data_IF_637270249842
#
_entry.id   IF_637270249842
#
_cell.length_a   1.000
_cell.length_b   1.000
_cell.length_c   1.000
_cell.angle_alpha   90.00
_cell.angle_beta   90.00
_cell.angle_gamma   90.00
#
_symmetry.space_group_name_H-M   'P 1'
#
loop_
_entity.id
_entity.type
_entity.pdbx_description
1 polymer ?
#
# COMPACT_ATOMS: atom_id res chain seq x y z
N UNK A 1 2.97 7.60 6.87
CA UNK A 1 3.68 7.23 5.66
C UNK A 1 4.38 5.69 5.97
N UNK A 2 4.82 4.85 5.39
CA UNK A 2 5.67 3.43 5.25
C UNK A 2 5.30 2.31 3.93
N UNK A 3 6.08 3.31 3.06
CA UNK A 3 5.54 2.79 1.95
C UNK A 3 6.53 1.42 1.39
N UNK A 4 7.74 1.65 2.02
CA UNK A 4 8.45 0.39 1.67
C UNK A 4 7.92 -0.76 2.63
N UNK A 5 7.32 -0.70 3.52
CA UNK A 5 6.57 -1.68 4.53
C UNK A 5 5.64 -2.12 3.68
N UNK A 6 4.50 -0.89 3.25
CA UNK A 6 3.58 -1.32 2.18
C UNK A 6 3.64 -2.45 1.03
N UNK A 7 4.98 -2.12 0.24
CA UNK A 7 5.47 -2.63 -0.66
C UNK A 7 6.08 -4.15 -0.43
N UNK A 8 6.41 -4.44 0.85
CA UNK A 8 7.27 -5.95 1.40
C UNK A 8 5.95 -6.74 1.63
N UNK A 9 5.34 -5.89 2.49
CA UNK A 9 3.77 -6.76 2.72
C UNK A 9 2.89 -7.04 1.29
N UNK A 10 3.06 -6.79 0.53
CA UNK A 10 2.40 -7.68 -1.08
C UNK A 10 2.93 -8.79 -0.98
N UNK A 11 4.06 -8.89 -0.63
CA UNK A 11 5.23 -10.24 -0.52
C UNK A 11 4.40 -11.08 0.73
N UNK A 12 4.23 -10.85 1.66
CA UNK A 12 4.03 -11.98 2.79
C UNK A 12 2.63 -11.75 2.67
N UNK A 13 1.84 -11.16 1.49
CA UNK A 13 0.04 -10.92 1.35
C UNK A 13 0.18 -12.44 0.35
N UNK A 14 0.67 -12.47 -0.83
CA UNK A 14 0.75 -13.75 -1.45
C UNK A 14 1.13 -14.87 -0.65
N UNK A 15 2.14 -14.78 -0.08
CA UNK A 15 2.93 -16.16 0.78
C UNK A 15 1.47 -16.55 1.66
N UNK A 16 0.76 -15.83 2.28
CA UNK A 16 -0.79 -15.89 3.37
C UNK A 16 -1.56 -16.65 2.20
N UNK A 17 -1.84 -15.85 1.22
CA UNK A 17 -3.17 -16.51 0.25
C UNK A 17 -2.79 -17.62 -0.65
N UNK A 18 -1.49 -17.75 -1.10
CA UNK A 18 -1.11 -18.90 -1.39
C UNK A 18 -0.89 -20.28 -0.99
N UNK A 19 -0.11 -19.97 0.74
CA UNK A 19 -0.39 -20.83 1.99
C UNK A 19 -1.67 -21.76 2.05
N UNK A 20 -3.17 -20.88 2.15
CA UNK A 20 -4.09 -21.02 2.57
C UNK A 20 -4.47 -21.78 1.05
N UNK A 21 -4.76 -21.31 -0.14
CA UNK A 21 -5.07 -22.19 -1.33
C UNK A 21 -4.27 -23.37 -1.83
N UNK A 22 -2.74 -23.44 -1.00
CA UNK A 22 -2.38 -24.87 -0.97
C UNK A 22 -2.96 -25.74 -0.06
N UNK A 23 -3.18 -25.07 1.36
CA UNK A 23 -3.43 -26.38 3.05
C UNK A 23 -5.09 -26.07 3.00
N UNK A 24 -5.58 -25.16 2.64
CA UNK A 24 -7.84 -25.16 2.22
C UNK A 24 -7.84 -26.69 3.34
N UNK A 25 -7.89 -27.55 2.57
CA UNK A 25 -8.57 -28.50 2.53
C UNK A 25 -8.17 -29.74 3.94
N UNK A 26 -7.05 -29.41 4.27
CA UNK A 26 -5.65 -30.06 5.04
C UNK A 26 -5.97 -29.26 6.56
N UNK A 27 -6.39 -28.41 6.81
CA UNK A 27 -6.16 -27.31 7.65
C UNK A 27 -5.63 -27.70 9.26
N UNK A 28 -4.79 -28.61 9.34
CA UNK A 28 -4.86 -29.13 11.18
C UNK A 28 -3.99 -28.17 11.95
N UNK A 29 -3.72 -28.44 12.71
CA UNK A 29 -2.91 -27.75 13.90
C UNK A 29 -1.75 -26.95 13.50
N UNK A 30 -0.57 -27.70 12.84
CA UNK A 30 0.24 -27.57 12.22
C UNK A 30 0.01 -26.12 10.99
N UNK A 31 -0.95 -26.32 10.30
CA UNK A 31 -1.04 -25.45 8.95
C UNK A 31 -1.59 -24.04 9.19
N UNK A 32 -2.24 -24.52 10.49
CA UNK A 32 -3.49 -23.16 11.14
C UNK A 32 -1.79 -22.25 12.08
N UNK A 33 -0.99 -22.94 12.94
CA UNK A 33 0.02 -22.73 13.21
C UNK A 33 1.14 -21.68 12.39
N UNK A 34 1.69 -22.05 10.89
CA UNK A 34 1.88 -21.52 10.24
C UNK A 34 1.35 -20.49 9.23
N UNK A 35 -0.35 -20.64 9.24
CA UNK A 35 -0.75 -19.23 8.62
C UNK A 35 -1.08 -18.20 9.96
N UNK A 36 -0.62 -18.87 11.17
CA UNK A 36 -1.13 -17.59 12.39
C UNK A 36 0.83 -17.04 12.42
N UNK A 37 1.62 -17.43 12.29
CA UNK A 37 3.04 -16.97 11.64
C UNK A 37 3.03 -15.74 10.29
N UNK A 38 2.90 -16.46 9.15
CA UNK A 38 2.58 -15.78 8.13
C UNK A 38 1.25 -14.28 8.01
N UNK A 39 0.60 -14.39 9.17
CA UNK A 39 -0.97 -13.15 9.34
C UNK A 39 0.06 -12.69 10.25
N UNK A 40 0.72 -12.81 11.29
CA UNK A 40 2.12 -12.00 11.98
C UNK A 40 2.85 -11.37 11.24
N UNK A 41 3.40 -11.93 10.34
CA UNK A 41 4.53 -11.31 9.15
C UNK A 41 3.92 -10.13 8.29
N UNK A 42 2.52 -10.34 8.08
CA UNK A 42 1.60 -9.39 7.04
C UNK A 42 1.14 -8.43 7.67
N UNK A 43 1.12 -8.78 9.39
CA UNK A 43 0.25 -7.47 10.39
C UNK A 43 1.73 -6.61 10.49
N UNK A 44 3.00 -7.24 10.78
CA UNK A 44 4.19 -6.42 11.10
C UNK A 44 4.75 -5.55 9.89
N UNK A 45 4.54 -6.33 8.39
CA UNK A 45 5.26 -5.41 7.39
C UNK A 45 3.90 -4.17 7.07
N UNK A 46 2.55 -4.35 6.91
CA UNK A 46 1.19 -3.37 7.08
C UNK A 46 0.43 -3.53 7.55
N UNK A 47 -0.13 -2.79 8.15
CA UNK A 47 -1.96 -3.47 8.48
C UNK A 47 -2.47 -3.55 7.81
N UNK A 48 -2.45 -2.47 6.47
CA UNK A 48 -3.47 -2.46 5.36
C UNK A 48 -3.60 -4.15 4.69
N UNK A 49 -2.55 -4.04 4.37
CA UNK A 49 -2.39 -5.66 3.88
C UNK A 49 -2.73 -7.37 4.64
N UNK A 50 -2.66 -6.24 6.15
CA UNK A 50 -3.11 -7.85 6.82
C UNK A 50 -4.36 -7.94 6.76
N UNK A 51 -5.33 -6.61 7.18
CA UNK A 51 -7.07 -6.93 6.68
C UNK A 51 -7.53 -7.30 5.93
N UNK A 52 -6.81 -7.07 4.51
CA UNK A 52 -6.77 -7.49 3.06
C UNK A 52 -6.90 -8.87 3.38
N UNK A 53 -5.50 -9.44 3.53
CA UNK A 53 -5.35 -10.66 3.59
C UNK A 53 -6.49 -11.49 4.63
N UNK A 54 -6.70 -11.24 5.72
CA UNK A 54 -7.55 -11.75 6.27
C UNK A 54 -9.17 -11.77 5.84
N UNK A 55 -9.64 -10.93 5.30
CA UNK A 55 -11.05 -10.65 4.37
C UNK A 55 -10.73 -11.34 3.44
N UNK A 56 -9.70 -11.48 2.21
CA UNK A 56 -9.40 -12.33 1.07
C UNK A 56 -9.35 -13.88 1.63
N UNK A 57 -8.95 -14.34 3.09
CA UNK A 57 -8.91 -15.54 3.23
C UNK A 57 -9.99 -15.75 3.77
N UNK A 58 -10.90 -14.84 5.11
CA UNK A 58 -12.57 -15.42 4.77
C UNK A 58 -13.47 -15.42 3.68
N UNK A 59 -13.14 -14.85 2.73
CA UNK A 59 -13.65 -14.45 2.02
C UNK A 59 -13.46 -15.99 0.68
N UNK A 60 -12.77 -16.19 0.69
CA UNK A 60 -12.11 -17.83 -0.15
C UNK A 60 -12.84 -18.98 0.91
N UNK A 61 -12.88 -19.13 2.28
CA UNK A 61 -13.13 -20.15 3.42
C UNK A 61 -15.00 -19.98 3.11
N UNK A 62 -15.48 -18.94 3.21
CA UNK A 62 -16.93 -18.79 2.98
C UNK A 62 -17.63 -19.35 1.27
N UNK A 63 -16.38 -18.55 0.29
CA UNK A 63 -17.19 -19.35 -0.91
C UNK A 63 -16.84 -20.64 -0.71
N UNK A 64 -16.20 -21.65 -0.10
CA UNK A 64 -15.76 -23.26 -0.17
C UNK A 64 -16.62 -23.78 0.43
N UNK A 65 -17.19 -23.03 1.83
CA UNK A 65 -18.30 -23.37 2.53
C UNK A 65 -19.95 -23.46 1.69
N UNK A 66 -19.80 -22.03 1.10
CA UNK A 66 -21.35 -22.18 0.63
C UNK A 66 -21.51 -22.93 -1.13
N UNK A 67 -20.37 -23.75 -1.74
CA UNK A 67 -19.93 -24.44 -2.88
C UNK A 67 -20.02 -26.30 -1.96
N UNK A 68 -19.90 -26.33 -0.84
CA UNK A 68 -20.26 -27.69 -0.63
C UNK A 68 -21.38 -27.20 0.43
N UNK A 69 -22.09 -26.32 1.25
CA UNK A 69 -23.11 -26.46 1.90
C UNK A 69 -24.04 -27.49 2.30
N UNK A 70 -24.89 -28.18 0.17
CA UNK A 70 -25.76 -28.73 0.40
C UNK A 70 -24.82 -30.17 0.97
N UNK A 71 -23.98 -30.59 0.69
CA UNK A 71 -22.69 -32.21 1.59
C UNK A 71 -22.80 -32.11 3.04
N UNK A 72 -22.00 -30.87 3.60
CA UNK A 72 -21.40 -31.05 4.86
C UNK A 72 -22.45 -29.85 6.02
N UNK A 73 -23.48 -29.40 5.27
CA UNK A 73 -24.22 -28.18 6.53
C UNK A 73 -23.64 -27.51 6.65
N UNK A 74 -24.03 -26.52 7.13
CA UNK A 74 -23.84 -24.83 7.72
C UNK A 74 -22.67 -25.07 9.27
N UNK A 75 -23.10 -26.02 9.62
CA UNK A 75 -22.08 -26.51 11.09
C UNK A 75 -20.59 -26.56 10.58
N UNK A 76 -20.72 -27.95 10.07
CA UNK A 76 -19.78 -28.49 9.50
C UNK A 76 -18.75 -27.71 8.69
N UNK A 77 -19.80 -26.95 7.79
CA UNK A 77 -18.77 -26.42 7.28
C UNK A 77 -18.08 -24.94 7.57
N UNK A 78 -18.81 -24.14 8.96
CA UNK A 78 -18.19 -23.33 9.43
C UNK A 78 -16.34 -23.92 10.31
N UNK A 79 -16.97 -24.79 11.04
CA UNK A 79 -16.23 -25.61 11.46
C UNK A 79 -14.60 -26.15 10.61
N UNK A 80 -14.94 -26.98 9.14
CA UNK A 80 -13.99 -26.94 8.22
C UNK A 80 -13.20 -25.83 7.89
N UNK A 81 -14.24 -25.03 7.33
CA UNK A 81 -13.51 -24.13 6.40
C UNK A 81 -13.21 -22.42 7.19
N UNK A 82 -13.91 -21.88 8.07
CA UNK A 82 -13.59 -20.37 8.69
C UNK A 82 -13.70 -20.38 9.73
N UNK A 83 -13.63 -21.76 11.06
CA UNK A 83 -12.49 -21.45 12.17
C UNK A 83 -11.19 -21.60 12.23
N UNK A 84 -10.25 -22.41 11.13
CA UNK A 84 -9.24 -22.69 10.58
C UNK A 84 -8.73 -21.35 10.90
N UNK A 85 -8.80 -20.28 9.76
CA UNK A 85 -8.38 -19.20 9.31
C UNK A 85 -8.65 -18.33 10.41
N UNK A 86 -9.65 -17.94 10.86
CA UNK A 86 -10.27 -16.92 12.09
C UNK A 86 -9.08 -17.35 13.40
N UNK A 87 -8.75 -18.52 13.82
CA UNK A 87 -8.16 -19.01 15.14
C UNK A 87 -6.52 -18.56 14.66
N UNK A 88 -6.42 -18.66 13.36
CA UNK A 88 -5.07 -18.54 12.59
C UNK A 88 -4.45 -16.83 12.92
N UNK A 89 -5.43 -15.90 12.52
CA UNK A 89 -5.73 -14.68 12.34
C UNK A 89 -5.48 -14.10 14.27
N UNK A 90 -6.44 -14.91 15.17
CA UNK A 90 -6.26 -14.49 16.08
C UNK A 90 -5.43 -13.71 16.86
N UNK A 91 -3.77 -14.15 16.84
CA UNK A 91 -3.17 -13.40 17.20
C UNK A 91 -2.88 -11.79 17.00
N UNK A 92 -2.98 -11.89 15.54
CA UNK A 92 -2.66 -10.56 14.72
C UNK A 92 -3.77 -9.43 15.47
N UNK A 93 -5.22 -10.15 14.55
CA UNK A 93 -6.44 -9.42 14.90
C UNK A 93 -6.19 -8.83 16.80
N UNK A 94 -5.69 -9.36 17.59
CA UNK A 94 -5.96 -8.65 19.07
C UNK A 94 -4.95 -7.42 18.95
N UNK A 95 -3.48 -7.99 18.10
CA UNK A 95 -3.07 -7.19 18.08
C UNK A 95 -3.07 -5.46 17.13
N UNK A 96 -4.05 -5.69 16.36
CA UNK A 96 -4.51 -4.64 15.01
C UNK A 96 -5.55 -4.25 16.11
N UNK A 97 -6.47 -4.26 17.04
CA UNK A 97 -7.53 -3.92 17.94
C UNK A 97 -6.92 -3.00 18.65
N UNK A 98 -5.85 -3.68 19.56
CA UNK A 98 -4.81 -2.83 20.63
C UNK A 98 -4.44 -1.55 19.99
N UNK A 99 -3.86 -1.90 18.54
CA UNK A 99 -3.01 -0.51 17.88
C UNK A 99 -4.50 0.33 17.56
N UNK A 100 -5.37 -0.27 17.02
CA UNK A 100 -7.15 0.89 16.88
C UNK A 100 -7.03 1.57 17.67
N UNK A 101 -7.57 1.08 19.06
CA UNK A 101 -7.78 1.21 19.78
C UNK A 101 -7.35 2.40 20.63
N UNK A 102 -5.79 2.44 20.51
CA UNK A 102 -5.24 3.73 21.08
C UNK A 102 -5.41 4.79 20.24
N UNK A 103 -6.07 4.88 18.77
CA UNK A 103 -6.05 6.24 17.90
C UNK A 103 -7.33 6.37 17.21
N UNK A 104 -8.09 6.29 18.06
CA UNK A 104 -9.79 6.76 17.41
C UNK A 104 -9.70 7.72 17.37
N UNK A 105 -9.24 8.82 17.86
CA UNK A 105 -9.24 10.50 18.15
C UNK A 105 -8.32 11.17 16.76
N UNK A 106 -7.80 10.08 15.92
CA UNK A 106 -7.23 10.67 14.39
C UNK A 106 -8.56 11.18 13.41
N UNK A 107 -8.41 12.53 12.89
CA UNK A 107 -8.96 13.04 12.01
C UNK A 107 -9.28 11.64 10.91
N UNK A 108 -9.98 11.49 10.21
CA UNK A 108 -10.80 10.78 9.25
C UNK A 108 -11.01 11.69 7.63
N UNK A 109 -10.12 11.69 6.77
CA UNK A 109 -10.41 12.32 5.42
C UNK A 109 -11.08 11.18 4.70
N UNK A 110 -11.77 12.16 3.60
CA UNK A 110 -12.38 10.99 2.49
C UNK A 110 -12.16 11.47 1.43
N UNK A 111 -12.23 10.84 0.33
CA UNK A 111 -12.13 11.04 -0.90
C UNK A 111 -13.77 10.74 -1.89
N UNK A 112 -13.84 12.19 -2.65
CA UNK A 112 -15.22 12.15 -2.80
C UNK A 112 -15.47 10.90 -4.05
N UNK A 113 -16.43 9.87 -4.23
CA UNK A 113 -17.16 9.30 -4.63
C UNK A 113 -16.12 8.94 -6.22
N UNK A 114 -16.81 10.50 -7.25
CA UNK A 114 -16.31 10.42 -8.66
C UNK A 114 -14.31 9.89 -8.91
N UNK A 115 -13.64 10.93 -7.30
CA UNK A 115 -12.17 10.92 -7.46
C UNK A 115 -11.89 9.38 -7.18
N UNK A 116 -12.74 8.54 -6.76
CA UNK A 116 -12.73 7.27 -6.26
C UNK A 116 -12.69 6.24 -7.89
N UNK A 117 -14.09 6.48 -8.25
CA UNK A 117 -14.30 5.85 -9.47
C UNK A 117 -13.44 6.15 -10.75
N UNK A 118 -12.55 7.18 -10.82
CA UNK A 118 -11.49 7.43 -11.55
C UNK A 118 -10.25 6.82 -11.48
N UNK A 119 -9.68 6.55 -9.97
CA UNK A 119 -8.57 6.14 -9.47
C UNK A 119 -8.57 4.61 -9.70
N UNK A 120 -10.04 3.51 -9.47
CA UNK A 120 -9.74 3.03 -9.51
C UNK A 120 -9.81 2.48 -11.70
N UNK A 121 -10.47 3.05 -12.00
CA UNK A 121 -10.79 2.79 -13.38
C UNK A 121 -9.08 3.00 -14.41
N UNK A 122 -8.14 4.17 -13.67
CA UNK A 122 -6.91 4.15 -14.05
C UNK A 122 -6.23 3.42 -13.59
N UNK A 123 -6.25 2.77 -12.42
CA UNK A 123 -5.09 1.68 -11.92
C UNK A 123 -3.96 3.00 -10.94
N UNK A 124 -4.75 4.20 -10.44
CA UNK A 124 -3.98 5.19 -10.31
C UNK A 124 -3.23 5.21 -9.12
N UNK A 125 -2.91 4.13 -8.82
CA UNK A 125 -1.59 3.54 -7.76
C UNK A 125 -0.44 3.49 -8.64
N UNK A 126 -0.55 3.50 -9.79
CA UNK A 126 1.08 3.19 -10.54
C UNK A 126 1.49 4.01 -10.87
N UNK A 127 0.55 5.76 -10.43
CA UNK A 127 1.02 6.80 -11.50
C UNK A 127 1.63 7.64 -10.08
N UNK A 128 2.51 8.05 -10.55
CA UNK A 128 3.64 8.45 -9.47
C UNK A 128 4.29 10.43 -9.97
N UNK A 129 5.49 9.98 -10.93
CA UNK A 129 6.26 11.19 -11.23
C UNK A 129 5.98 12.04 -12.66
N UNK A 130 5.11 11.53 -13.42
CA UNK A 130 4.73 12.08 -14.66
C UNK A 130 3.48 11.32 -14.70
N UNK A 131 2.20 12.23 -15.53
CA UNK A 131 1.19 12.62 -15.55
C UNK A 131 0.58 11.43 -16.77
N UNK A 132 1.68 11.39 -17.66
CA UNK A 132 1.67 10.33 -19.09
C UNK A 132 1.50 8.95 -18.74
N UNK A 133 1.69 8.84 -17.27
CA UNK A 133 1.37 6.98 -17.07
C UNK A 133 0.29 6.69 -16.67
N UNK A 134 -0.90 8.03 -16.85
CA UNK A 134 -2.33 7.61 -16.47
C UNK A 134 -2.78 6.70 -17.64
N UNK A 135 -2.02 7.14 -18.50
CA UNK A 135 -2.32 6.24 -20.01
C UNK A 135 -2.24 5.17 -20.00
N UNK A 136 -1.05 4.71 -19.23
CA UNK A 136 -0.43 3.33 -19.18
C UNK A 136 -0.81 2.48 -18.50
N UNK A 137 -0.81 3.21 -17.31
CA UNK A 137 -1.94 2.56 -16.62
C UNK A 137 -3.68 2.12 -16.71
N UNK A 138 -4.38 3.72 -17.25
CA UNK A 138 -5.47 2.91 -17.36
C UNK A 138 -5.35 1.92 -18.74
N UNK A 139 -4.31 1.90 -19.48
CA UNK A 139 -4.58 1.24 -20.55
C UNK A 139 -4.63 -0.37 -20.01
N UNK A 140 -3.70 -0.70 -18.94
CA UNK A 140 -3.91 -1.74 -18.69
C UNK A 140 -4.54 -2.42 -17.29
N UNK A 141 -5.26 -1.55 -16.98
CA UNK A 141 -6.52 -1.62 -15.74
C UNK A 141 -7.66 -1.76 -17.10
N UNK A 142 -8.11 -1.33 -18.34
CA UNK A 142 -8.87 -2.13 -19.34
C UNK A 142 -8.31 -3.23 -20.12
N UNK A 143 -6.66 -3.21 -20.26
CA UNK A 143 -6.73 -5.18 -20.63
C UNK A 143 -6.70 -5.66 -19.41
N UNK A 144 -7.12 -5.84 -18.31
CA UNK A 144 -7.08 -7.03 -17.26
C UNK A 144 -8.64 -6.86 -17.35
N UNK A 145 -9.31 -5.94 -17.39
CA UNK A 145 -10.67 -5.57 -17.36
C UNK A 145 -11.68 -6.21 -18.32
N UNK A 146 -10.93 -6.06 -19.55
CA UNK A 146 -11.82 -6.56 -20.99
C UNK A 146 -11.63 -8.08 -20.66
N UNK A 147 -10.34 -8.59 -20.32
CA UNK A 147 -9.79 -9.89 -19.97
C UNK A 147 -10.64 -10.91 -19.07
N UNK A 148 -11.03 -10.34 -18.06
CA UNK A 148 -11.80 -10.51 -16.86
C UNK A 148 -13.44 -10.56 -17.53
N UNK A 149 -13.78 -9.86 -18.04
CA UNK A 149 -15.21 -9.66 -18.65
C UNK A 149 -15.31 -11.16 -19.57
N UNK A 150 -13.98 -11.17 -20.79
CA UNK A 150 -14.16 -12.49 -21.35
C UNK A 150 -14.47 -13.94 -20.31
N UNK A 151 -12.93 -13.44 -19.84
CA UNK A 151 -13.10 -14.90 -18.79
C UNK A 151 -14.50 -15.67 -18.19
N UNK A 152 -15.53 -14.02 -17.54
CA UNK A 152 -16.65 -14.77 -16.56
C UNK A 152 -17.56 -14.68 -17.75
N UNK A 153 -18.24 -14.00 -19.22
CA UNK A 153 -18.75 -14.70 -20.15
C UNK A 153 -18.59 -15.98 -20.67
N UNK A 154 -17.27 -16.68 -20.38
CA UNK A 154 -17.15 -17.72 -21.28
C UNK A 154 -17.34 -18.85 -20.32
N UNK A 155 -17.16 -18.64 -18.96
CA UNK A 155 -17.49 -19.76 -17.99
C UNK A 155 -18.43 -20.22 -17.61
N UNK A 156 -18.93 -21.76 -17.71
CA UNK A 156 -19.94 -22.36 -17.06
C UNK A 156 -19.95 -23.18 -15.41
N UNK A 157 -21.13 -22.33 -15.02
CA UNK A 157 -20.98 -22.46 -13.24
C UNK A 157 -20.25 -21.97 -12.69
N UNK A 158 -20.36 -22.79 -11.60
CA UNK A 158 -19.61 -21.61 -10.14
C UNK A 158 -18.36 -22.42 -9.83
N UNK A 159 -17.26 -22.22 -10.15
CA UNK A 159 -15.62 -23.11 -9.36
C UNK A 159 -15.32 -22.72 -8.49
N UNK A 160 -14.21 -23.79 -7.84
CA UNK A 160 -13.75 -22.86 -7.00
C UNK A 160 -12.83 -22.04 -6.86
N UNK A 161 -12.20 -21.80 -8.26
CA UNK A 161 -11.23 -20.65 -8.34
C UNK A 161 -12.08 -19.23 -7.92
N UNK A 162 -13.03 -19.34 -8.08
CA UNK A 162 -13.93 -18.21 -8.26
C UNK A 162 -14.29 -17.36 -7.11
N UNK A 163 -13.70 -18.03 -6.14
CA UNK A 163 -13.81 -17.10 -4.82
C UNK A 163 -12.67 -16.18 -5.17
N UNK A 164 -11.91 -16.25 -5.58
CA UNK A 164 -10.39 -15.01 -6.22
C UNK A 164 -11.49 -13.89 -6.81
N UNK A 165 -12.13 -14.11 -7.82
CA UNK A 165 -13.54 -13.04 -8.52
C UNK A 165 -14.08 -12.50 -7.35
N UNK A 166 -14.70 -13.19 -6.41
CA UNK A 166 -15.31 -12.63 -5.33
C UNK A 166 -14.47 -11.65 -3.87
N UNK A 167 -12.79 -12.14 -4.38
CA UNK A 167 -12.65 -11.23 -3.43
C UNK A 167 -11.99 -9.95 -3.83
N UNK A 168 -11.45 -10.02 -5.34
CA UNK A 168 -11.55 -9.07 -6.08
C UNK A 168 -12.46 -7.56 -5.97
N UNK A 169 -14.23 -8.43 -6.03
CA UNK A 169 -15.18 -7.93 -6.01
C UNK A 169 -15.03 -7.19 -4.53
N UNK A 170 -15.02 -8.26 -3.35
CA UNK A 170 -15.26 -7.80 -1.75
C UNK A 170 -14.01 -6.43 -2.20
N UNK A 171 -12.73 -6.48 -2.43
CA UNK A 171 -11.73 -5.69 -2.49
C UNK A 171 -12.27 -4.01 -2.84
N UNK A 172 -13.49 -4.67 -3.95
CA UNK A 172 -13.56 -3.21 -4.58
C UNK A 172 -14.39 -2.36 -3.46
N UNK A 173 -15.66 -3.38 -3.20
CA UNK A 173 -16.48 -2.39 -2.27
C UNK A 173 -15.72 -2.10 -0.99
N UNK A 174 -14.42 -2.48 -0.55
CA UNK A 174 -14.19 -2.12 0.79
C UNK A 174 -13.22 -0.88 0.30
N UNK A 175 -12.73 -0.47 -0.70
CA UNK A 175 -12.25 0.30 -1.53
C UNK A 175 -13.30 1.43 -1.53
N UNK A 176 -14.24 1.41 -1.92
CA UNK A 176 -15.68 2.63 -2.17
C UNK A 176 -15.56 3.03 -0.54
N UNK A 177 -16.10 2.32 0.59
CA UNK A 177 -16.29 2.49 1.99
C UNK A 177 -15.04 2.95 2.87
N UNK A 178 -13.80 2.66 2.29
CA UNK A 178 -12.60 2.64 3.35
C UNK A 178 -12.16 4.26 3.36
N UNK A 179 -12.07 4.52 4.20
CA UNK A 179 -11.52 6.28 4.10
C UNK A 179 -10.47 6.32 3.90
N UNK A 180 -9.83 7.46 3.54
CA UNK A 180 -8.43 7.53 2.86
C UNK A 180 -7.27 8.07 3.86
N UNK A 181 -7.50 8.34 5.56
CA UNK A 181 -7.00 8.48 6.38
C UNK A 181 -7.03 7.68 7.48
N UNK A 182 -6.91 7.07 8.30
CA UNK A 182 -7.20 6.21 9.92
C UNK A 182 -5.76 5.80 10.80
N UNK A 183 -6.38 6.28 12.29
CA UNK A 183 -5.23 6.14 12.87
C UNK A 183 -3.76 6.38 12.90
N UNK A 184 -3.64 7.72 12.44
CA UNK A 184 -2.04 7.74 11.57
C UNK A 184 -1.73 7.83 10.48
N UNK A 185 -2.24 7.21 9.77
CA UNK A 185 -2.19 6.58 8.36
C UNK A 185 -2.92 7.05 7.29
N UNK A 186 -2.34 7.50 6.30
CA UNK A 186 -2.69 8.42 4.77
C UNK A 186 -2.84 7.23 3.77
N UNK A 187 -3.49 7.70 3.11
CA UNK A 187 -3.39 7.15 1.29
C UNK A 187 -4.08 5.05 1.32
N UNK A 188 -4.97 5.15 2.39
CA UNK A 188 -5.20 3.75 2.08
C UNK A 188 -6.37 3.18 1.15
N UNK A 189 -6.62 4.79 0.34
CA UNK A 189 -7.48 4.21 -0.63
C UNK A 189 -6.83 3.29 -1.72
N UNK A 190 -5.50 4.20 -2.10
CA UNK A 190 -4.45 4.27 -2.94
C UNK A 190 -3.48 2.43 -2.92
N UNK A 191 -3.67 2.91 -1.27
CA UNK A 191 -3.44 0.62 -1.20
C UNK A 191 -4.21 0.30 -1.47
N UNK A 192 -5.24 0.32 -1.34
CA UNK A 192 -6.68 -0.97 -1.58
C UNK A 192 -6.83 -0.68 -3.01
N UNK A 193 -6.65 0.36 -3.60
CA UNK A 193 -6.85 0.14 -5.07
C UNK A 193 -6.03 -1.14 -5.89
N UNK A 194 -4.51 -1.34 -5.27
CA UNK A 194 -3.77 -2.29 -6.40
C UNK A 194 -4.32 -3.71 -5.93
N UNK A 195 -5.17 -4.14 -4.60
CA UNK A 195 -5.57 -4.88 -3.93
C UNK A 195 -6.72 -5.99 -5.00
N UNK A 196 -7.28 -4.67 -5.65
CA UNK A 196 -8.36 -5.34 -6.09
C UNK A 196 -7.41 -6.13 -7.75
N UNK A 197 -6.66 -5.60 -8.39
CA UNK A 197 -6.31 -5.95 -9.32
C UNK A 197 -5.55 -7.21 -8.82
N UNK A 198 -4.42 -6.82 -7.84
CA UNK A 198 -3.77 -7.75 -7.36
C UNK A 198 -4.73 -9.59 -7.09
N UNK A 199 -5.95 -9.50 -6.72
CA UNK A 199 -6.87 -10.35 -6.63
C UNK A 199 -7.20 -10.96 -7.79
N UNK A 200 -7.52 -10.21 -8.89
CA UNK A 200 -7.62 -10.76 -9.77
C UNK A 200 -6.79 -10.99 -10.71
N UNK A 201 -6.01 -11.15 -11.08
CA UNK A 201 -4.45 -11.40 -11.74
C UNK A 201 -4.47 -12.89 -11.39
N UNK A 202 -4.45 -14.28 -9.97
CA UNK A 202 -4.78 -15.23 -9.60
C UNK A 202 -5.72 -15.87 -10.02
N UNK A 203 -6.88 -15.07 -10.11
CA UNK A 203 -7.98 -15.71 -10.83
C UNK A 203 -8.10 -15.51 -11.89
N UNK A 204 -7.66 -14.59 -13.11
CA UNK A 204 -7.27 -14.90 -14.48
C UNK A 204 -6.18 -15.83 -14.47
N UNK A 205 -5.37 -16.35 -14.06
CA UNK A 205 -4.25 -16.63 -14.23
C UNK A 205 -4.81 -18.73 -14.30
N UNK A 206 -6.09 -19.00 -13.49
CA UNK A 206 -6.45 -19.95 -13.76
C UNK A 206 -7.11 -20.16 -14.73
N UNK A 207 -7.39 -19.61 -16.04
CA UNK A 207 -8.40 -19.12 -16.66
C UNK A 207 -7.17 -20.49 -17.95
N UNK A 208 -7.84 -21.60 -18.77
CA UNK A 208 -7.31 -22.10 -19.71
C UNK A 208 -7.11 -20.98 -21.31
N UNK A 209 -6.27 -20.10 -21.04
CA UNK A 209 -6.42 -19.71 -22.36
C UNK A 209 -5.45 -19.84 -23.16
N UNK A 210 -5.94 -19.67 -24.88
CA UNK A 210 -5.75 -19.84 -25.91
C UNK A 210 -4.48 -19.37 -25.95
N UNK A 211 -3.49 -19.84 -27.22
CA UNK A 211 -2.23 -19.13 -27.24
C UNK A 211 -1.89 -17.59 -27.57
N UNK A 212 -3.31 -17.71 -28.36
CA UNK A 212 -3.01 -15.99 -28.80
C UNK A 212 -3.55 -14.82 -27.90
N UNK A 213 -4.39 -15.61 -27.22
CA UNK A 213 -5.23 -14.62 -25.72
C UNK A 213 -4.20 -14.19 -25.01
N UNK A 214 -3.34 -15.30 -24.59
CA UNK A 214 -1.88 -15.61 -23.68
C UNK A 214 -1.04 -14.52 -24.42
N UNK A 215 -0.60 -14.61 -25.51
CA UNK A 215 0.42 -13.63 -26.05
C UNK A 215 -0.11 -12.02 -26.41
N UNK A 216 -1.04 -11.96 -26.92
CA UNK A 216 -1.51 -10.54 -26.15
C UNK A 216 -1.65 -9.87 -24.96
N UNK A 217 -2.83 -10.70 -24.37
CA UNK A 217 -2.25 -10.28 -22.52
C UNK A 217 -0.49 -10.46 -22.09
N UNK A 218 0.07 -11.25 -22.41
CA UNK A 218 1.38 -10.62 -22.05
C UNK A 218 1.81 -9.57 -23.05
N UNK A 219 2.05 -9.53 -24.13
CA UNK A 219 2.63 -8.23 -25.22
C UNK A 219 1.71 -7.19 -24.74
N UNK A 220 0.62 -7.40 -24.37
CA UNK A 220 0.06 -5.66 -24.12
C UNK A 220 0.78 -5.59 -22.68
N UNK A 221 1.05 -6.65 -21.27
CA UNK A 221 1.49 -6.03 -19.98
C UNK A 221 2.98 -5.87 -20.42
N UNK A 222 3.76 -6.38 -21.26
CA UNK A 222 5.01 -5.97 -21.59
C UNK A 222 5.21 -4.66 -22.01
N UNK A 223 4.45 -4.41 -23.13
CA UNK A 223 4.26 -2.97 -23.87
C UNK A 223 3.87 -1.96 -22.82
N UNK A 224 2.92 -2.41 -21.97
CA UNK A 224 2.75 -1.17 -20.76
C UNK A 224 3.82 -0.83 -20.16
N UNK A 225 4.34 -2.12 -19.48
CA UNK A 225 5.56 -1.96 -18.13
C UNK A 225 6.93 -1.13 -19.05
N UNK A 226 7.00 -1.41 -20.48
CA UNK A 226 8.11 -0.64 -20.50
C UNK A 226 7.86 0.44 -21.54
N UNK A 227 6.52 0.58 -21.45
CA UNK A 227 6.28 2.70 -21.31
C UNK A 227 6.22 2.98 -20.82
N UNK A 228 5.50 2.76 -19.08
CA UNK A 228 5.93 3.19 -17.94
C UNK A 228 7.50 3.22 -17.37
N UNK A 229 8.21 2.05 -17.33
CA UNK A 229 9.75 2.41 -17.64
C UNK A 229 10.36 3.76 -18.05
N UNK A 230 10.11 3.53 -19.79
CA UNK A 230 10.74 4.56 -20.72
C UNK A 230 10.36 6.13 -20.15
N UNK A 231 9.03 6.49 -19.91
CA UNK A 231 8.64 7.63 -19.48
C UNK A 231 9.11 7.62 -17.90
N UNK A 232 9.53 6.97 -16.90
CA UNK A 232 9.69 7.34 -15.31
C UNK A 232 11.59 6.91 -15.22
N UNK A 233 11.68 6.61 -16.76
CA UNK A 233 13.37 6.74 -16.25
C UNK A 233 14.31 8.13 -16.40
N UNK A 234 14.10 8.74 -17.63
CA UNK A 234 14.57 9.98 -17.56
C UNK A 234 13.75 10.93 -16.49
N UNK A 235 12.94 10.58 -15.66
CA UNK A 235 11.83 11.50 -14.65
C UNK A 235 13.05 11.40 -13.17
N UNK A 236 13.09 9.92 -12.71
CA UNK A 236 14.21 9.40 -12.07
C UNK A 236 15.77 10.06 -11.99
N UNK A 237 16.18 10.06 -13.47
CA UNK A 237 17.49 10.77 -13.62
C UNK A 237 17.61 11.71 -12.83
N UNK A 238 16.54 12.73 -13.23
CA UNK A 238 16.96 14.20 -13.19
C UNK A 238 16.61 14.83 -11.99
N UNK A 239 15.71 13.95 -11.11
CA UNK A 239 15.11 13.50 -9.37
C UNK A 239 16.59 13.50 -8.70
N UNK A 240 17.15 12.29 -9.27
CA UNK A 240 18.85 11.42 -8.66
C UNK A 240 19.59 12.45 -8.65
N UNK A 241 19.61 13.78 -9.97
CA UNK A 241 20.69 14.30 -10.24
C UNK A 241 20.63 15.90 -8.83
N UNK A 242 19.37 16.24 -8.83
CA UNK A 242 18.63 16.90 -7.88
C UNK A 242 19.51 16.62 -6.80
N UNK A 243 18.64 15.40 -5.87
CA UNK A 243 19.03 15.13 -5.01
C UNK A 243 20.61 14.43 -4.25
N UNK A 244 21.61 14.38 -5.21
CA UNK A 244 22.79 14.62 -5.48
C UNK A 244 23.46 15.54 -5.09
N UNK A 245 23.02 16.67 -5.48
CA UNK A 245 23.28 17.99 -4.43
C UNK A 245 23.04 18.61 -3.37
N UNK A 246 21.84 17.96 -3.20
CA UNK A 246 21.54 17.93 -1.72
C UNK A 246 22.31 17.31 -0.59
N UNK A 247 22.67 15.74 -1.01
CA UNK A 247 23.27 15.08 -0.16
C UNK A 247 24.72 15.68 -0.28
N UNK A 248 25.32 16.05 -1.16
CA UNK A 248 26.68 16.77 -1.50
C UNK A 248 27.00 17.80 -0.37
N UNK A 249 25.58 18.73 -0.35
CA UNK A 249 25.69 19.44 0.68
C UNK A 249 25.87 19.26 1.87
N UNK A 250 25.06 18.05 2.26
CA UNK A 250 24.97 17.71 3.61
C UNK A 250 25.89 17.30 4.12
N UNK A 251 27.10 16.61 2.92
CA UNK A 251 28.29 16.35 3.15
C UNK A 251 29.54 17.45 4.17
N UNK A 252 28.81 18.28 4.21
CA UNK A 252 29.31 19.59 4.53
C UNK A 252 29.28 19.74 5.76
N UNK A 253 28.12 19.35 6.41
CA UNK A 253 27.55 19.19 7.89
C UNK A 253 28.07 18.48 8.70
N UNK A 254 28.21 19.08 10.07
CA UNK A 254 29.65 18.51 11.05
C UNK A 254 28.87 17.77 11.62
N UNK A 255 29.64 16.73 11.99
CA UNK A 255 28.51 16.04 12.77
C UNK A 255 28.36 15.93 14.10
N UNK A 256 27.53 15.47 14.89
CA UNK A 256 26.61 15.77 16.04
C UNK A 256 26.11 17.47 16.13
N UNK A 257 25.25 17.85 14.79
CA UNK A 257 24.58 19.04 14.26
C UNK A 257 23.00 18.66 14.66
N UNK A 258 22.84 19.65 14.97
CA UNK A 258 20.77 19.52 15.10
C UNK A 258 20.66 20.00 13.58
N UNK A 259 20.00 19.58 12.71
CA UNK A 259 19.39 20.36 11.36
C UNK A 259 17.93 20.16 11.19
N UNK A 260 17.67 21.43 10.71
CA UNK A 260 16.38 21.97 10.54
C UNK A 260 16.39 22.07 8.89
N UNK A 261 15.69 20.96 7.86
CA UNK A 261 15.28 21.17 6.58
C UNK A 261 13.90 21.52 6.18
N UNK A 262 13.98 22.88 5.23
CA UNK A 262 12.96 23.44 4.91
C UNK A 262 13.15 23.51 3.29
N UNK A 263 12.06 22.20 2.84
CA UNK A 263 11.63 22.22 1.46
C UNK A 263 10.76 23.09 1.00
N UNK A 264 11.23 24.19 0.23
CA UNK A 264 10.60 24.96 -0.46
C UNK A 264 10.28 24.88 -2.07
N UNK A 265 10.97 23.47 -2.75
CA UNK A 265 10.75 22.68 -3.88
C UNK A 265 9.94 21.93 -3.46
N UNK A 266 9.47 21.00 -2.80
CA UNK A 266 9.42 19.57 -2.84
C UNK A 266 8.99 18.53 -4.09
N UNK A 267 8.86 19.14 -4.80
CA UNK A 267 8.57 18.60 -6.41
C UNK A 267 9.35 18.82 -7.56
N UNK A 268 10.24 18.88 -6.64
CA UNK A 268 11.65 19.70 -7.57
C UNK A 268 11.14 20.87 -8.88
N UNK A 269 12.20 21.71 -9.33
CA UNK A 269 11.70 22.84 -10.28
C UNK A 269 12.63 22.56 -11.21
N UNK A 270 11.61 22.22 -12.40
CA UNK A 270 12.83 22.59 -14.18
C UNK A 270 13.13 23.54 -14.34
N UNK A 271 13.70 24.10 -15.02
CA UNK A 271 14.72 25.29 -15.92
C UNK A 271 13.68 26.55 -16.35
N UNK A 272 12.58 26.18 -16.54
CA UNK A 272 11.05 26.56 -16.95
C UNK A 272 10.32 27.07 -15.41
N UNK A 273 10.68 26.77 -14.18
CA UNK A 273 10.11 27.07 -12.91
C UNK A 273 8.94 26.09 -12.57
N UNK A 274 8.50 25.34 -13.97
CA UNK A 274 7.94 24.22 -13.49
C UNK A 274 7.88 22.73 -12.35
N UNK A 275 7.25 22.41 -12.14
CA UNK A 275 7.32 21.22 -11.08
C UNK A 275 8.11 20.13 -11.84
N UNK A 276 9.21 19.10 -11.47
CA UNK A 276 9.52 18.47 -12.15
C UNK A 276 8.99 17.06 -12.42
N UNK A 277 8.13 16.84 -11.23
CA UNK A 277 7.65 15.95 -10.83
C UNK A 277 6.06 15.85 -10.54
N UNK A 278 5.11 14.72 -10.81
CA UNK A 278 4.08 14.88 -10.91
C UNK A 278 3.04 15.32 -9.44
N UNK A 279 2.98 14.03 -9.02
CA UNK A 279 2.71 14.56 -7.71
C UNK A 279 3.59 13.34 -6.32
N UNK A 280 4.32 13.23 -6.90
CA UNK A 280 5.93 12.55 -5.62
C UNK A 280 6.30 13.34 -4.91
N UNK A 281 6.62 13.81 -4.20
CA UNK A 281 7.57 15.15 -3.31
C UNK A 281 8.54 14.51 -2.60
N UNK A 282 9.80 14.17 -3.47
CA UNK A 282 11.02 13.52 -3.41
C UNK A 282 11.99 14.39 -2.60
N UNK A 283 12.08 15.44 -3.11
CA UNK A 283 12.65 16.39 -2.01
C UNK A 283 12.16 16.92 -0.80
N UNK A 284 10.89 16.60 -0.26
CA UNK A 284 10.85 16.92 1.09
C UNK A 284 11.54 16.41 2.49
N UNK A 285 12.06 15.09 2.45
CA UNK A 285 12.87 13.87 3.26
C UNK A 285 14.35 13.54 2.54
N UNK A 286 14.90 14.85 2.51
CA UNK A 286 16.26 14.65 1.46
C UNK A 286 17.56 14.40 2.84
N UNK A 287 17.06 14.82 4.08
CA UNK A 287 17.91 14.97 4.98
C UNK A 287 18.11 14.13 6.16
N UNK A 288 16.56 12.81 5.65
CA UNK A 288 17.02 11.73 6.16
C UNK A 288 17.63 10.84 5.35
N UNK A 289 18.30 11.11 4.30
CA UNK A 289 19.24 10.24 4.19
C UNK A 289 20.36 10.58 4.27
N UNK A 290 21.03 12.12 4.69
CA UNK A 290 22.39 11.93 5.49
C UNK A 290 22.54 11.41 7.25
N UNK A 291 21.20 11.96 7.35
CA UNK A 291 21.13 11.68 8.90
C UNK A 291 20.86 10.16 8.92
N UNK A 292 20.97 9.21 7.65
CA UNK A 292 20.92 7.37 8.30
C UNK A 292 22.72 7.29 7.95
N UNK A 293 23.40 8.72 7.60
CA UNK A 293 24.80 7.75 7.37
C UNK A 293 25.69 9.22 7.95
N UNK A 294 25.21 10.31 8.85
CA UNK A 294 25.95 10.37 9.51
C UNK A 294 25.16 11.18 11.09
N UNK A 295 26.08 10.93 11.99
CA UNK A 295 25.48 11.10 13.48
C UNK A 295 24.79 13.04 13.52
N UNK A 296 23.68 13.35 12.85
CA UNK A 296 23.01 14.42 12.72
C UNK A 296 21.34 14.38 13.51
N UNK A 297 20.95 14.99 14.19
CA UNK A 297 19.83 15.36 14.68
C UNK A 297 18.69 15.89 13.11
N UNK A 298 17.90 15.47 12.42
CA UNK A 298 16.99 15.35 11.71
C UNK A 298 15.73 15.99 12.16
N UNK A 299 15.30 17.48 12.68
CA UNK A 299 14.03 17.93 13.30
C UNK A 299 12.71 17.84 12.54
N UNK A 300 13.00 17.51 10.97
CA UNK A 300 11.86 17.49 10.36
C UNK A 300 11.85 15.50 9.87
N UNK A 301 12.26 15.05 10.58
CA UNK A 301 12.22 13.46 10.82
C UNK A 301 10.82 12.98 11.82
N UNK A 302 9.62 13.50 10.68
CA UNK A 302 8.24 12.73 11.16
C UNK A 302 7.80 11.83 11.81
N UNK A 303 8.54 10.89 11.80
CA UNK A 303 8.63 9.37 12.26
C UNK A 303 8.76 8.85 13.57
N UNK A 304 9.88 10.15 13.84
CA UNK A 304 10.14 10.57 15.38
C UNK A 304 8.72 11.57 15.90
N UNK A 305 7.89 11.73 15.60
CA UNK A 305 6.36 12.93 16.56
C UNK A 305 5.91 11.96 16.39
N UNK A 306 5.82 10.32 15.53
CA UNK A 306 4.96 9.48 15.65
C UNK A 306 4.78 8.18 16.49
N UNK A 307 3.93 8.18 17.85
CA UNK A 307 4.06 7.16 19.02
C UNK A 307 4.59 5.47 18.35
N UNK A 308 4.41 5.62 16.98
CA UNK A 308 3.99 3.82 16.70
C UNK A 308 5.47 3.49 15.77
N UNK A 309 6.56 4.92 15.67
CA UNK A 309 8.22 4.14 15.17
C UNK A 309 8.96 4.00 16.35
N UNK A 310 10.14 3.71 16.60
CA UNK A 310 10.86 2.83 17.32
C UNK A 310 12.16 3.95 17.47
N UNK A 311 11.33 5.60 17.31
CA UNK A 311 12.31 6.81 17.29
C UNK A 311 11.18 7.83 17.73
N UNK A 312 12.02 8.81 18.50
CA UNK A 312 11.00 9.73 18.88
C UNK A 312 11.71 10.74 19.41
N UNK A 313 11.33 11.84 19.42
CA UNK A 313 11.60 13.18 19.85
C UNK A 313 11.49 13.28 21.30
N UNK A 314 12.25 13.59 22.24
CA UNK A 314 12.28 13.82 23.40
C UNK A 314 11.07 15.11 23.65
N UNK A 315 9.89 15.39 24.72
CA UNK A 315 8.45 15.92 24.22
C UNK A 315 8.57 17.20 24.20
N UNK A 316 9.63 17.87 25.23
CA UNK A 316 9.69 18.89 25.09
C UNK A 316 11.10 19.48 23.92
N UNK A 317 11.31 19.13 23.15
CA UNK A 317 12.42 19.40 22.01
C UNK A 317 11.28 18.78 20.88
N UNK A 318 10.39 18.34 20.86
CA UNK A 318 9.07 17.83 19.66
C UNK A 318 9.66 18.64 18.81
N UNK A 319 9.80 19.33 17.09
CA UNK A 319 9.94 20.06 16.53
C UNK A 319 8.46 20.96 16.47
N UNK A 320 7.95 19.60 16.19
CA UNK A 320 6.06 19.36 15.56
C UNK A 320 5.73 20.18 16.30
N UNK A 321 5.59 20.44 17.91
CA UNK A 321 5.19 21.70 18.64
C UNK A 321 5.60 22.76 19.08
N UNK A 322 6.65 22.89 19.26
CA UNK A 322 7.45 23.49 19.90
C UNK A 322 7.49 24.66 18.68
N UNK A 323 7.97 24.52 17.02
CA UNK A 323 8.32 25.32 16.32
C UNK A 323 7.76 25.09 15.08
N UNK A 324 6.82 24.10 14.66
CA UNK A 324 5.11 24.15 13.91
C UNK A 324 4.14 24.76 14.25
N UNK A 325 3.87 25.60 12.96
CA UNK A 325 3.08 26.75 12.86
C UNK A 325 1.68 25.94 11.96
N UNK A 326 0.57 25.81 12.28
CA UNK A 326 -0.60 25.19 12.16
C UNK A 326 -0.23 24.03 11.21
N UNK A 327 0.07 23.57 9.71
CA UNK A 327 -0.22 22.43 9.24
C UNK A 327 1.86 22.02 9.18
N UNK A 328 2.71 23.15 9.70
CA UNK A 328 4.31 22.52 10.55
C UNK A 328 5.02 22.60 9.22
N UNK A 329 6.33 22.12 9.92
CA UNK A 329 7.93 22.33 8.90
C UNK A 329 7.47 21.48 7.80
N UNK A 330 6.39 20.79 7.47
CA UNK A 330 5.98 20.29 5.99
C UNK A 330 5.09 20.48 5.24
N UNK A 331 4.08 22.06 5.87
CA UNK A 331 3.56 22.85 5.07
C UNK A 331 3.85 23.25 3.72
N UNK A 332 3.01 23.68 2.49
CA UNK A 332 3.48 23.67 1.32
C UNK A 332 2.73 25.26 1.24
N UNK A 333 4.19 26.66 1.38
CA UNK A 333 5.16 26.54 1.75
C UNK A 333 5.86 26.51 3.54
N UNK A 334 6.93 25.86 4.11
CA UNK A 334 6.85 25.64 5.16
C UNK A 334 6.87 26.25 5.91
N UNK A 335 6.10 26.28 7.61
CA UNK A 335 6.02 27.06 8.37
C UNK A 335 6.49 27.01 9.95
N UNK A 336 7.67 27.52 10.09
CA UNK A 336 8.15 27.38 11.33
C UNK A 336 8.27 28.86 12.09
N UNK A 337 8.61 28.90 13.39
CA UNK A 337 8.66 29.72 14.19
C UNK A 337 9.99 29.54 15.01
N UNK A 338 11.07 29.66 14.27
CA UNK A 338 12.39 29.27 14.79
C UNK A 338 12.99 30.20 16.12
N UNK A 339 12.27 30.82 16.45
CA UNK A 339 12.69 31.44 17.77
C UNK A 339 11.85 30.70 18.84
N UNK A 340 10.75 29.70 18.76
CA UNK A 340 10.26 29.13 19.64
C UNK A 340 10.54 27.59 20.02
N UNK A 341 12.04 27.17 19.58
CA UNK A 341 12.93 26.47 19.88
C UNK A 341 13.70 26.34 20.90
N UNK A 342 13.32 25.46 22.05
CA UNK A 342 14.19 25.75 23.15
C UNK A 342 15.65 25.18 23.47
N UNK A 343 16.33 26.07 23.81
CA UNK A 343 18.02 26.68 24.04
C UNK A 343 18.51 24.99 24.91
#
# INVERSE_FOLDING_TARGET
MGFYNFCFSLVAFFFALGWWLRWQGRMGPPAVAVLAVLALWVYFAHPVSFVLAFVAILTLAGWRMLLEWRETGLWRGLWAWVLPPLLAFLPALVLMATFVGQRLDRQVAGLSLWVRIKHLASLYSLVSMDRRVVVFSTAFAALLAAFAVACVLRRRGREPRDGLLLVALVFTLIYFVAPNDLSGGGFIVHRINLYVFLALLPWLAGFPLGRRERLLLQAGAVAVALGILGLLWPRYARVNDGLREVVAAGEHIPPDTTVLALSYARFGLAPDGSPLVFRVRPFLHPVGHIAARKRIVDLSLYPADEDYFPIFFTPALNPYDTIGIRDGMEADPPRVDFLGYPE
#
